data_IF_224173620534
#
_entry.id   IF_224173620534
#
_cell.length_a   1.000
_cell.length_b   1.000
_cell.length_c   1.000
_cell.angle_alpha   90.00
_cell.angle_beta   90.00
_cell.angle_gamma   90.00
#
_symmetry.space_group_name_H-M   'P 1'
#
loop_
_entity.id
_entity.type
_entity.pdbx_description
1 polymer ?
#
# COMPACT_ATOMS: atom_id res chain seq x y z
N UNK A 1 3.05 33.86 -5.55
CA UNK A 1 1.88 33.66 -6.05
C UNK A 1 1.45 32.86 -4.10
N UNK A 2 0.13 33.85 -3.42
CA UNK A 2 0.05 33.13 -2.50
C UNK A 2 -0.38 32.04 -2.69
N UNK A 3 -0.87 30.80 -1.43
CA UNK A 3 -1.07 29.63 -1.90
C UNK A 3 -2.42 29.47 -1.76
N UNK A 4 -2.96 28.69 -3.17
CA UNK A 4 -4.86 28.47 -2.87
C UNK A 4 -5.14 27.96 -1.79
N UNK A 5 -5.91 28.70 -1.06
CA UNK A 5 -6.69 28.39 0.80
C UNK A 5 -7.41 27.43 0.03
N UNK A 6 -7.27 25.92 0.01
CA UNK A 6 -8.83 24.70 0.52
C UNK A 6 -9.48 24.51 1.58
N UNK A 7 -11.11 24.90 1.02
CA UNK A 7 -11.40 24.91 2.21
C UNK A 7 -12.21 23.66 2.28
N UNK A 8 -13.02 23.18 3.36
CA UNK A 8 -13.67 21.93 3.45
C UNK A 8 -14.57 21.53 2.22
N UNK A 9 -15.57 22.86 2.13
CA UNK A 9 -16.66 22.74 0.87
C UNK A 9 -16.46 22.73 -0.12
N UNK A 10 -14.44 22.90 -0.65
CA UNK A 10 -14.32 22.62 -2.19
C UNK A 10 -14.15 21.10 -2.59
N UNK A 11 -14.10 20.11 -0.99
CA UNK A 11 -14.24 19.03 -1.71
C UNK A 11 -15.58 18.48 -2.61
N UNK A 12 -14.56 17.59 -3.35
CA UNK A 12 -15.74 17.06 -4.76
C UNK A 12 -15.33 15.58 -4.19
N UNK A 13 -16.30 14.83 -4.24
CA UNK A 13 -16.48 13.32 -4.54
C UNK A 13 -16.30 12.95 -5.93
N UNK A 14 -15.51 11.77 -5.68
CA UNK A 14 -15.67 11.24 -7.75
C UNK A 14 -16.45 10.56 -7.99
N UNK A 15 -17.38 10.33 -8.80
CA UNK A 15 -18.00 9.92 -10.01
C UNK A 15 -18.26 8.04 -10.19
N UNK A 16 -16.91 8.31 -10.20
CA UNK A 16 -15.89 6.72 -10.44
C UNK A 16 -15.09 6.39 -9.59
N UNK A 17 -15.11 5.66 -8.62
CA UNK A 17 -14.77 5.34 -7.51
C UNK A 17 -14.23 3.72 -7.73
N UNK A 18 -12.75 3.91 -7.66
CA UNK A 18 -12.08 2.00 -7.71
C UNK A 18 -12.91 1.09 -6.69
N UNK A 19 -13.42 -0.18 -7.01
CA UNK A 19 -13.98 -1.26 -6.44
C UNK A 19 -12.62 -2.45 -6.42
N UNK A 20 -12.41 -3.15 -7.46
CA UNK A 20 -11.19 -3.60 -6.88
C UNK A 20 -9.96 -3.33 -8.11
N UNK A 21 -9.19 -4.17 -7.55
CA UNK A 21 -7.43 -3.37 -7.89
C UNK A 21 -6.69 -4.84 -8.26
N UNK A 22 -6.11 -5.27 -8.81
CA UNK A 22 -5.05 -6.64 -9.33
C UNK A 22 -4.29 -5.66 -10.00
N UNK A 23 -2.75 -5.81 -9.32
CA UNK A 23 -1.69 -5.35 -9.45
C UNK A 23 -0.37 -6.67 -9.78
N UNK A 24 0.11 -7.22 -10.57
CA UNK A 24 1.58 -7.75 -10.42
C UNK A 24 2.54 -6.92 -10.71
N UNK A 25 3.57 -6.80 -10.14
CA UNK A 25 4.43 -6.85 -9.91
C UNK A 25 5.73 -7.63 -10.60
N UNK A 26 6.56 -7.34 -11.23
CA UNK A 26 7.62 -8.23 -11.57
C UNK A 26 9.19 -7.11 -11.28
N UNK A 27 10.24 -7.27 -10.51
CA UNK A 27 11.14 -6.97 -9.84
C UNK A 27 11.96 -7.91 -10.80
N UNK A 28 12.97 -7.04 -11.12
CA UNK A 28 13.81 -7.08 -12.14
C UNK A 28 15.39 -6.65 -11.70
N UNK A 29 16.34 -6.57 -12.14
CA UNK A 29 17.94 -6.05 -11.16
C UNK A 29 17.67 -4.45 -11.44
N UNK A 30 17.40 -3.81 -12.63
CA UNK A 30 17.61 -2.53 -13.02
C UNK A 30 16.08 -1.91 -13.51
N UNK A 31 15.00 -2.39 -13.12
CA UNK A 31 13.77 -1.75 -13.23
C UNK A 31 12.69 -2.95 -12.69
N UNK A 32 11.22 -2.47 -13.02
CA UNK A 32 10.41 -3.05 -12.38
C UNK A 32 9.14 -2.91 -13.18
N UNK A 33 8.07 -3.99 -13.72
CA UNK A 33 7.04 -3.43 -14.31
C UNK A 33 6.35 -4.07 -13.31
N UNK A 34 5.05 -3.11 -13.72
CA UNK A 34 3.43 -3.12 -13.00
C UNK A 34 2.68 -3.24 -13.87
N UNK A 35 2.00 -4.27 -13.93
CA UNK A 35 0.84 -4.43 -14.31
C UNK A 35 -0.34 -3.99 -13.70
N UNK A 36 -1.32 -3.52 -13.84
CA UNK A 36 -2.83 -3.17 -13.19
C UNK A 36 -3.90 -2.86 -13.96
N UNK A 37 -4.90 -3.54 -13.19
CA UNK A 37 -6.17 -3.60 -13.62
C UNK A 37 -7.11 -3.79 -12.62
N UNK A 38 -7.59 -2.23 -13.24
CA UNK A 38 -8.43 -1.65 -11.86
C UNK A 38 -10.03 -1.37 -12.73
N UNK A 39 -11.12 -2.01 -11.32
CA UNK A 39 -12.58 -2.29 -12.09
C UNK A 39 -13.13 -0.66 -10.91
N UNK A 40 -13.95 0.16 -11.80
CA UNK A 40 -14.36 1.09 -11.53
C UNK A 40 -15.37 0.91 -11.03
N UNK A 41 -16.74 1.16 -10.18
CA UNK A 41 -18.45 1.53 -10.00
C UNK A 41 -18.30 3.03 -10.24
N UNK A 42 -19.80 3.36 -10.24
CA UNK A 42 -20.20 4.39 -10.26
C UNK A 42 -21.08 5.38 -8.94
N UNK A 43 -20.22 6.01 -8.46
CA UNK A 43 -20.68 6.27 -7.35
C UNK A 43 -22.33 7.15 -6.79
N UNK A 44 -22.97 6.41 -5.95
CA UNK A 44 -24.47 7.01 -6.06
C UNK A 44 -24.55 7.85 -5.29
N UNK A 45 -23.55 8.62 -4.58
CA UNK A 45 -23.97 9.79 -3.78
C UNK A 45 -24.79 10.68 -4.02
N UNK A 46 -25.52 10.97 -3.24
CA UNK A 46 -26.80 11.82 -3.59
C UNK A 46 -26.40 13.68 -4.09
N UNK A 47 -24.70 13.67 -3.79
CA UNK A 47 -24.33 14.62 -3.53
C UNK A 47 -23.66 15.51 -5.69
N UNK A 48 -23.87 13.69 -5.98
CA UNK A 48 -24.01 13.73 -7.86
C UNK A 48 -24.79 13.54 -8.39
N UNK A 49 -25.71 13.20 -8.20
CA UNK A 49 -27.10 13.14 -9.08
C UNK A 49 -27.97 14.62 -9.45
N UNK A 50 -27.45 15.55 -8.91
CA UNK A 50 -27.94 16.98 -8.83
C UNK A 50 -26.83 17.61 -10.00
N UNK A 51 -25.78 16.78 -10.47
CA UNK A 51 -24.55 17.59 -11.06
C UNK A 51 -25.13 17.01 -13.23
N UNK A 52 -24.82 17.90 -13.49
CA UNK A 52 -24.70 17.72 -15.40
C UNK A 52 -23.21 17.44 -15.79
N UNK A 53 -22.49 17.39 -14.75
CA UNK A 53 -20.97 16.88 -14.85
C UNK A 53 -20.68 15.79 -16.11
N UNK A 54 -19.60 16.55 -16.75
CA UNK A 54 -19.17 15.33 -18.06
C UNK A 54 -18.66 14.44 -16.95
N UNK A 55 -19.19 13.09 -17.36
CA UNK A 55 -18.56 12.03 -16.79
C UNK A 55 -16.66 11.89 -17.40
N UNK A 56 -15.73 12.27 -16.00
CA UNK A 56 -14.34 11.96 -16.07
C UNK A 56 -14.31 11.29 -15.12
N UNK A 57 -12.79 10.48 -15.62
CA UNK A 57 -12.08 9.48 -14.17
C UNK A 57 -10.64 10.18 -14.24
N UNK A 58 -9.91 10.78 -13.46
CA UNK A 58 -9.30 11.18 -13.11
C UNK A 58 -7.78 10.22 -12.39
N UNK A 59 -6.44 9.90 -13.20
CA UNK A 59 -5.72 9.36 -12.96
C UNK A 59 -4.26 9.88 -12.10
N UNK A 60 -3.77 9.92 -11.54
CA UNK A 60 -2.40 10.22 -10.84
C UNK A 60 -1.06 9.31 -11.59
N UNK A 61 -0.37 10.06 -11.72
CA UNK A 61 1.32 9.18 -12.80
C UNK A 61 2.40 10.17 -12.59
N UNK A 62 3.24 9.38 -11.40
CA UNK A 62 4.31 9.89 -11.70
C UNK A 62 6.24 9.67 -11.86
N UNK A 63 6.48 9.66 -12.61
CA UNK A 63 7.48 9.46 -13.25
C UNK A 63 7.66 7.39 -13.93
N UNK A 64 6.32 7.45 -14.55
CA UNK A 64 6.19 6.38 -15.07
C UNK A 64 6.64 6.09 -16.58
N UNK A 65 7.35 5.31 -16.84
CA UNK A 65 7.08 4.86 -18.63
C UNK A 65 6.00 4.10 -19.32
N UNK A 66 5.32 4.43 -19.74
CA UNK A 66 3.77 3.86 -19.97
C UNK A 66 3.79 2.87 -20.93
N UNK A 67 3.62 1.60 -21.14
CA UNK A 67 3.77 0.63 -22.15
C UNK A 67 2.67 0.47 -22.51
N UNK A 68 1.47 0.37 -21.71
CA UNK A 68 0.27 0.33 -21.91
C UNK A 68 -0.78 1.11 -21.24
N UNK A 69 -1.68 1.33 -21.78
CA UNK A 69 -2.97 2.16 -21.37
C UNK A 69 -4.34 1.62 -22.23
N UNK A 70 -5.36 0.88 -21.30
CA UNK A 70 -6.43 0.44 -22.17
C UNK A 70 -7.66 1.14 -21.21
N UNK A 71 -8.71 1.35 -21.67
CA UNK A 71 -10.08 1.73 -21.44
C UNK A 71 -10.81 0.22 -21.45
N UNK A 72 -11.90 -0.28 -21.18
CA UNK A 72 -12.80 -1.17 -21.28
C UNK A 72 -13.85 -0.81 -20.79
N UNK A 73 -14.75 -0.49 -21.42
CA UNK A 73 -16.08 0.39 -21.31
C UNK A 73 -17.42 -0.88 -21.42
N UNK A 74 -18.08 -1.75 -20.74
CA UNK A 74 -18.98 -2.05 -20.86
C UNK A 74 -18.74 -3.84 -21.23
N UNK A 75 -17.70 -4.25 -20.70
CA UNK A 75 -17.08 -5.16 -21.09
C UNK A 75 -16.70 -5.83 -22.36
N UNK A 76 -17.43 -4.51 -23.39
CA UNK A 76 -17.05 -5.19 -24.89
C UNK A 76 -16.08 -4.25 -25.67
N UNK A 77 -16.45 -3.32 -25.24
CA UNK A 77 -15.67 -1.94 -26.50
C UNK A 77 -14.35 -1.55 -24.99
N UNK A 78 -13.42 -1.95 -26.24
CA UNK A 78 -11.86 -1.97 -25.65
C UNK A 78 -10.83 -0.49 -26.31
N UNK A 79 -10.62 0.66 -25.66
CA UNK A 79 -10.25 1.33 -26.20
C UNK A 79 -8.38 1.77 -25.89
N UNK A 80 -7.64 1.24 -26.73
CA UNK A 80 -6.23 1.87 -26.48
C UNK A 80 -6.00 3.37 -26.10
N UNK A 81 -5.44 3.68 -25.04
CA UNK A 81 -5.16 5.01 -25.24
C UNK A 81 -3.71 5.70 -25.39
N UNK A 82 -3.31 6.51 -26.02
CA UNK A 82 -2.34 6.90 -26.17
C UNK A 82 -2.06 8.14 -25.14
N UNK A 83 -0.76 7.73 -24.07
CA UNK A 83 -1.00 8.63 -23.03
C UNK A 83 -0.31 9.90 -23.20
N UNK A 84 0.98 10.22 -24.17
CA UNK A 84 2.15 10.91 -24.61
C UNK A 84 0.52 12.03 -25.67
N UNK A 85 -0.87 11.39 -26.24
CA UNK A 85 -1.74 12.53 -26.64
C UNK A 85 -2.53 12.62 -25.22
N UNK A 86 -2.77 12.65 -24.38
CA UNK A 86 -3.36 13.37 -23.35
C UNK A 86 -3.15 13.96 -22.63
N UNK A 87 -3.68 15.05 -22.64
CA UNK A 87 -3.42 16.66 -21.63
C UNK A 87 -2.89 16.10 -20.08
N UNK A 88 -2.23 15.94 -19.84
CA UNK A 88 -1.08 16.08 -19.13
C UNK A 88 -1.13 17.59 -18.27
N UNK A 89 -1.75 17.86 -16.74
CA UNK A 89 -2.05 18.64 -15.80
C UNK A 89 -1.04 18.57 -14.87
N UNK A 90 -0.35 18.89 -14.13
CA UNK A 90 0.18 18.25 -12.92
C UNK A 90 -0.05 16.71 -12.68
N UNK A 91 0.42 16.45 -13.52
CA UNK A 91 0.53 14.72 -13.43
C UNK A 91 -0.41 13.89 -13.38
N UNK A 92 -1.77 15.04 -13.48
CA UNK A 92 -2.89 13.73 -13.38
C UNK A 92 -3.33 13.69 -15.60
N UNK A 93 -3.90 12.70 -15.65
CA UNK A 93 -4.67 12.01 -16.47
C UNK A 93 -5.87 12.51 -16.65
N UNK A 94 -6.74 12.99 -17.15
CA UNK A 94 -8.28 13.03 -17.03
C UNK A 94 -8.91 12.11 -18.06
N UNK A 95 -9.92 11.52 -18.53
CA UNK A 95 -10.26 10.98 -18.88
C UNK A 95 -12.00 10.99 -19.47
N UNK A 96 -12.25 11.16 -20.79
CA UNK A 96 -13.75 11.75 -20.48
C UNK A 96 -13.97 9.81 -20.75
N UNK A 97 -15.56 9.95 -20.03
CA UNK A 97 -16.22 8.40 -19.86
C UNK A 97 -17.18 8.68 -20.39
N UNK A 98 -18.05 7.70 -21.37
CA UNK A 98 -18.91 7.87 -22.41
C UNK A 98 -20.49 8.26 -21.08
N UNK A 99 -21.59 8.82 -21.48
CA UNK A 99 -22.56 9.12 -20.12
C UNK A 99 -23.38 7.93 -20.00
N UNK A 100 -23.46 6.74 -21.16
CA UNK A 100 -24.04 5.35 -20.86
C UNK A 100 -23.04 4.23 -20.46
N UNK A 101 -22.28 4.53 -20.00
CA UNK A 101 -21.21 3.29 -19.29
C UNK A 101 -21.67 3.09 -18.29
N UNK A 102 -21.90 1.44 -17.80
CA UNK A 102 -22.24 0.83 -16.74
C UNK A 102 -21.37 0.38 -15.97
N UNK A 103 -20.45 0.23 -16.70
CA UNK A 103 -18.64 -1.20 -16.23
C UNK A 103 -17.73 -0.13 -16.90
N UNK A 104 -16.96 -0.48 -16.04
CA UNK A 104 -15.48 0.23 -16.30
C UNK A 104 -14.26 -0.10 -15.82
N UNK A 105 -13.33 -0.78 -16.51
CA UNK A 105 -12.13 -1.36 -16.23
C UNK A 105 -10.74 -0.67 -17.28
N UNK A 106 -10.16 0.28 -16.17
CA UNK A 106 -8.44 0.79 -17.02
C UNK A 106 -7.55 -0.13 -16.57
N UNK A 107 -6.71 -0.98 -17.76
CA UNK A 107 -5.47 -1.49 -17.68
C UNK A 107 -4.70 -1.22 -17.96
N UNK A 108 -3.64 -1.38 -17.07
CA UNK A 108 -2.07 -0.23 -17.47
C UNK A 108 -1.25 -1.31 -17.47
N UNK A 109 0.15 -1.30 -18.25
CA UNK A 109 1.57 -1.54 -17.55
C UNK A 109 2.43 -0.67 -17.98
N UNK A 110 3.04 -0.42 -16.60
CA UNK A 110 4.21 0.71 -16.90
C UNK A 110 6.17 0.03 -16.27
N UNK A 111 7.14 0.75 -16.49
CA UNK A 111 7.95 0.45 -16.45
C UNK A 111 8.47 1.75 -15.11
N UNK A 112 9.12 0.84 -13.80
CA UNK A 112 9.59 1.93 -12.93
C UNK A 112 10.85 1.08 -12.62
N UNK A 113 12.15 2.61 -12.31
CA UNK A 113 13.37 2.19 -11.48
C UNK A 113 13.77 2.79 -10.01
N UNK A 114 13.17 1.69 -9.46
CA UNK A 114 13.49 1.58 -8.19
C UNK A 114 14.39 2.30 -7.39
N UNK A 115 15.88 1.26 -8.03
CA UNK A 115 16.94 1.84 -7.50
C UNK A 115 17.25 3.62 -8.17
N UNK A 116 17.05 3.88 -8.65
CA UNK A 116 17.23 5.41 -9.12
C UNK A 116 16.49 6.09 -8.37
N UNK A 117 15.32 5.58 -7.26
CA UNK A 117 14.22 6.64 -6.74
C UNK A 117 15.10 7.00 -5.45
N UNK A 118 15.21 8.27 -5.57
CA UNK A 118 15.57 8.81 -4.16
C UNK A 118 15.12 9.61 -3.24
N UNK A 119 13.79 9.56 -3.72
CA UNK A 119 12.85 10.60 -3.00
C UNK A 119 12.14 9.53 -1.74
N UNK A 120 12.10 8.43 -1.56
CA UNK A 120 11.85 7.61 -0.94
C UNK A 120 10.61 7.62 -0.87
N UNK A 121 10.15 7.72 -1.87
CA UNK A 121 8.37 7.48 -1.99
C UNK A 121 7.68 6.40 -3.37
N UNK A 122 7.16 5.91 -2.92
CA UNK A 122 6.64 5.14 -3.77
C UNK A 122 7.47 3.75 -3.84
N UNK A 123 7.97 3.08 -4.71
CA UNK A 123 8.54 1.89 -4.81
C UNK A 123 10.34 2.17 -4.79
N UNK A 124 10.73 1.84 -4.06
CA UNK A 124 12.45 1.88 -3.51
C UNK A 124 13.50 1.13 -3.41
N UNK A 125 14.79 0.74 -3.63
CA UNK A 125 15.56 0.11 -2.92
C UNK A 125 16.56 0.76 -1.66
N UNK A 126 16.42 0.14 -0.47
CA UNK A 126 17.16 0.14 0.91
C UNK A 126 18.09 -1.07 1.29
N UNK A 127 19.14 -0.85 0.95
CA UNK A 127 20.12 -2.00 1.21
C UNK A 127 19.37 -3.25 0.75
N UNK A 128 19.84 -3.49 -0.49
CA UNK A 128 19.27 -4.81 -1.31
C UNK A 128 17.99 -4.69 -1.12
N UNK A 129 16.81 -4.64 -0.52
CA UNK A 129 15.69 -4.60 0.07
C UNK A 129 14.75 -3.75 -0.79
N UNK A 130 13.76 -4.14 -1.72
CA UNK A 130 12.60 -3.06 -2.25
C UNK A 130 11.63 -2.46 -1.23
N UNK A 131 11.23 -1.95 -0.97
CA UNK A 131 10.06 -1.80 -0.46
C UNK A 131 9.31 -0.06 -1.42
N UNK A 132 8.09 0.17 0.39
CA UNK A 132 7.17 0.85 -0.82
C UNK A 132 6.86 1.91 1.03
N UNK A 133 6.91 3.19 0.42
CA UNK A 133 6.29 4.43 1.32
C UNK A 133 5.46 4.95 0.41
N UNK A 134 3.77 5.25 0.46
CA UNK A 134 3.11 5.48 -0.57
C UNK A 134 2.31 6.23 0.38
N UNK A 135 2.22 7.04 1.69
CA UNK A 135 1.61 8.28 2.34
C UNK A 135 2.23 9.34 1.89
N UNK A 136 1.99 10.88 1.77
CA UNK A 136 0.88 10.81 0.94
C UNK A 136 0.19 10.44 -0.16
N UNK A 137 1.11 10.71 -1.12
CA UNK A 137 0.87 10.55 -2.93
C UNK A 137 1.45 9.86 -3.68
N UNK A 138 2.28 8.77 -2.73
CA UNK A 138 3.88 7.79 -3.04
C UNK A 138 2.89 6.97 -4.20
N UNK A 139 1.66 5.91 -4.07
CA UNK A 139 1.17 5.35 -4.93
C UNK A 139 1.39 5.41 -6.10
N UNK A 140 1.59 6.33 -6.48
CA UNK A 140 0.99 7.65 -8.32
C UNK A 140 2.65 6.87 -8.75
N UNK A 141 3.47 6.73 -7.96
CA UNK A 141 5.22 6.23 -8.30
C UNK A 141 5.37 5.14 -8.64
N UNK A 142 3.91 3.85 -8.41
CA UNK A 142 4.05 2.80 -8.58
C UNK A 142 3.14 2.79 -10.10
N UNK A 143 2.57 2.88 -9.92
CA UNK A 143 1.20 3.01 -11.30
C UNK A 143 0.29 4.00 -11.30
N UNK A 144 -0.35 4.10 -12.90
CA UNK A 144 -1.62 4.91 -12.66
C UNK A 144 -3.01 4.65 -11.52
N UNK A 145 -3.08 5.98 -10.96
CA UNK A 145 -4.70 5.24 -9.79
C UNK A 145 -5.27 6.76 -9.30
N UNK A 146 -6.25 6.63 -9.55
CA UNK A 146 -7.02 7.68 -7.93
C UNK A 146 -6.05 7.94 -7.07
N UNK A 147 -5.38 8.49 -6.90
CA UNK A 147 -4.19 8.32 -5.18
C UNK A 147 -4.61 9.77 -4.95
N UNK A 148 -6.11 9.18 -3.96
CA UNK A 148 -7.03 10.10 -3.18
C UNK A 148 -7.37 9.25 -2.19
N UNK A 149 -7.04 10.05 -0.39
CA UNK A 149 -7.52 8.59 0.34
C UNK A 149 -9.00 8.53 0.55
N UNK A 150 -10.22 9.43 -0.34
CA UNK A 150 -11.37 8.77 -0.15
C UNK A 150 -11.47 7.80 -1.37
N UNK A 151 -10.63 7.06 -2.14
CA UNK A 151 -10.75 5.97 -3.22
C UNK A 151 -10.15 4.97 -2.24
N UNK A 152 -11.01 3.87 -1.96
CA UNK A 152 -10.99 2.65 -1.60
C UNK A 152 -10.91 1.94 -1.91
N UNK A 153 -10.09 1.12 -2.75
CA UNK A 153 -10.57 -0.26 -2.79
C UNK A 153 -9.72 -1.51 -2.52
N UNK A 154 -10.43 -2.50 -2.67
CA UNK A 154 -9.98 -4.30 -2.57
C UNK A 154 -8.74 -4.59 -3.48
N UNK A 155 -7.99 -4.83 -2.44
CA UNK A 155 -6.42 -5.35 -3.13
C UNK A 155 -6.04 -6.87 -3.69
N UNK A 156 -5.88 -6.80 -4.65
CA UNK A 156 -5.11 -8.47 -4.99
C UNK A 156 -3.47 -8.41 -5.41
N UNK A 157 -2.56 -8.59 -4.92
CA UNK A 157 -1.09 -7.92 -4.94
C UNK A 157 -0.42 -9.56 -5.79
N UNK A 158 0.06 -9.69 -6.52
CA UNK A 158 0.74 -11.03 -7.24
C UNK A 158 2.41 -10.30 -7.31
N UNK A 159 3.33 -10.41 -6.61
CA UNK A 159 4.76 -10.18 -6.64
C UNK A 159 5.39 -10.96 -7.10
N UNK A 160 6.35 -10.65 -8.14
CA UNK A 160 7.13 -11.84 -8.87
C UNK A 160 8.84 -11.26 -8.65
N UNK A 161 10.04 -12.06 -8.47
CA UNK A 161 11.14 -11.78 -7.71
C UNK A 161 12.07 -12.43 -8.57
N UNK A 162 13.15 -12.32 -8.15
CA UNK A 162 14.43 -13.74 -8.41
C UNK A 162 14.49 -13.88 -6.96
N UNK A 163 14.71 -15.69 -7.38
CA UNK A 163 14.68 -16.88 -6.49
C UNK A 163 15.93 -16.32 -5.28
N UNK A 164 16.67 -15.61 -5.91
CA UNK A 164 17.72 -14.74 -4.53
C UNK A 164 17.11 -14.33 -2.88
N UNK A 165 15.87 -13.92 -3.95
CA UNK A 165 15.30 -12.62 -2.18
C UNK A 165 14.46 -13.97 -1.91
N UNK A 166 14.38 -14.46 -0.40
CA UNK A 166 13.79 -15.25 0.73
C UNK A 166 11.92 -14.77 0.92
N UNK A 167 12.07 -13.32 0.70
CA UNK A 167 11.06 -12.58 1.29
C UNK A 167 10.37 -11.80 0.23
N UNK A 168 8.73 -12.25 -0.02
CA UNK A 168 7.93 -11.48 -0.76
C UNK A 168 6.39 -11.37 -0.03
N UNK A 169 6.31 -9.87 0.54
CA UNK A 169 4.95 -9.77 1.25
C UNK A 169 4.66 -8.53 1.19
N UNK A 170 3.42 -8.47 1.25
CA UNK A 170 2.43 -7.55 0.97
C UNK A 170 1.24 -7.49 1.81
N UNK A 171 0.49 -6.39 1.47
CA UNK A 171 -0.95 -6.33 2.71
C UNK A 171 -1.45 -7.58 2.35
N UNK A 172 -2.10 -8.04 3.27
CA UNK A 172 -3.45 -8.67 3.46
C UNK A 172 -3.30 -10.18 3.76
N UNK A 173 -3.62 -11.12 3.27
CA UNK A 173 -3.23 -12.63 3.43
C UNK A 173 -2.43 -13.07 2.27
N UNK A 174 -1.92 -13.96 2.79
CA UNK A 174 -1.16 -15.00 1.31
C UNK A 174 -2.10 -15.97 1.14
N UNK A 175 -2.09 -16.11 -0.05
CA UNK A 175 -3.25 -16.62 -1.00
C UNK A 175 -2.49 -17.71 -1.90
N UNK A 176 -1.50 -17.10 -2.26
CA UNK A 176 -1.02 -18.36 -3.63
C UNK A 176 0.55 -17.76 -3.33
N UNK A 177 1.15 -19.01 -3.80
CA UNK A 177 3.00 -18.81 -3.88
C UNK A 177 3.47 -20.06 -4.78
N UNK A 178 4.43 -19.87 -5.54
CA UNK A 178 5.55 -20.64 -6.13
C UNK A 178 6.26 -20.13 -7.31
N UNK A 179 6.96 -21.35 -7.52
CA UNK A 179 8.23 -21.03 -9.22
C UNK A 179 7.02 -20.70 -10.01
N UNK A 180 8.26 -19.55 -11.06
CA UNK A 180 7.26 -19.06 -12.30
C UNK A 180 8.04 -20.51 -13.06
N UNK A 181 6.56 -20.87 -13.73
CA UNK A 181 6.74 -21.99 -15.16
C UNK A 181 7.69 -21.34 -15.75
N UNK A 182 8.22 -22.83 -15.99
CA UNK A 182 9.65 -22.14 -17.43
C UNK A 182 10.60 -21.34 -16.78
N UNK A 183 10.74 -21.07 -15.71
CA UNK A 183 11.83 -20.00 -14.90
C UNK A 183 12.16 -20.56 -13.26
N UNK A 184 12.86 -21.19 -13.18
CA UNK A 184 13.26 -22.08 -11.73
C UNK A 184 14.11 -20.64 -11.10
N UNK A 185 14.80 -19.17 -11.60
CA UNK A 185 15.32 -18.31 -10.96
C UNK A 185 14.69 -17.31 -10.24
N UNK A 186 12.96 -17.67 -10.93
CA UNK A 186 12.38 -16.59 -10.47
C UNK A 186 10.81 -17.19 -9.65
N UNK A 187 10.19 -16.82 -8.38
CA UNK A 187 9.50 -17.44 -7.80
C UNK A 187 7.94 -15.83 -7.60
N UNK A 188 7.09 -16.12 -7.17
CA UNK A 188 5.85 -15.27 -7.01
C UNK A 188 5.35 -15.49 -5.50
N UNK A 189 4.86 -14.54 -5.24
CA UNK A 189 3.68 -14.76 -4.50
C UNK A 189 2.27 -13.82 -4.29
N UNK A 190 1.37 -14.12 -3.91
CA UNK A 190 -0.23 -13.64 -4.59
C UNK A 190 -0.48 -13.22 -3.04
N UNK A 191 -0.93 -11.95 -2.46
CA UNK A 191 -1.27 -11.19 -1.55
C UNK A 191 -2.76 -10.75 -2.12
N UNK A 192 -3.61 -11.06 -0.51
CA UNK A 192 -4.96 -10.92 -0.49
C UNK A 192 -5.45 -9.79 0.39
N UNK A 193 -6.01 -8.39 0.68
CA UNK A 193 -6.67 -7.99 1.49
C UNK A 193 -7.84 -7.89 0.85
N UNK A 194 -9.06 -7.84 2.07
CA UNK A 194 -10.13 -8.27 1.62
C UNK A 194 -10.90 -7.25 1.63
N UNK A 195 -10.14 -6.53 2.72
CA UNK A 195 -10.96 -5.09 3.25
C UNK A 195 -10.85 -3.82 2.18
N UNK A 196 -11.40 -2.55 1.68
CA UNK A 196 -11.09 -1.69 1.33
C UNK A 196 -10.56 -0.76 1.61
N UNK A 197 -9.28 -0.26 0.93
CA UNK A 197 -8.36 0.50 1.62
C UNK A 197 -7.70 1.68 0.21
N UNK A 198 -7.10 2.72 0.90
CA UNK A 198 -7.12 3.54 0.42
C UNK A 198 -5.95 3.48 -0.59
N UNK A 199 -5.05 4.19 -1.56
CA UNK A 199 -3.71 3.74 -1.95
C UNK A 199 -2.66 4.25 -0.94
N UNK A 200 -2.90 5.02 -0.39
CA UNK A 200 -1.32 5.64 0.50
C UNK A 200 -1.17 4.12 1.40
N UNK A 201 -2.03 3.05 2.03
CA UNK A 201 -2.19 1.97 3.00
C UNK A 201 -1.25 0.84 2.16
N UNK A 202 -1.11 1.48 1.13
CA UNK A 202 -0.12 -0.03 0.09
C UNK A 202 1.04 -0.37 0.43
N UNK A 203 1.41 -1.66 0.98
CA UNK A 203 2.95 -2.05 0.87
C UNK A 203 3.21 -3.19 0.40
N UNK A 204 4.44 -3.58 -0.02
CA UNK A 204 5.49 -4.28 -0.31
C UNK A 204 6.59 -4.23 0.27
N UNK A 205 7.42 -5.71 0.77
CA UNK A 205 8.92 -5.78 0.83
C UNK A 205 9.34 -6.62 0.35
N UNK A 206 10.34 -6.80 -0.53
CA UNK A 206 11.01 -7.87 -1.52
C UNK A 206 12.39 -8.23 -0.54
N UNK A 207 13.14 -8.97 -0.38
CA UNK A 207 14.52 -8.52 0.29
C UNK A 207 14.86 -10.16 0.69
N UNK A 208 16.08 -10.14 1.24
CA UNK A 208 16.68 -10.84 2.57
C UNK A 208 16.56 -10.95 3.77
N UNK A 209 15.27 -11.49 3.78
CA UNK A 209 14.98 -10.85 5.32
C UNK A 209 15.12 -12.32 6.60
N UNK A 210 15.41 -12.38 7.51
CA UNK A 210 14.74 -13.48 8.65
C UNK A 210 13.85 -12.37 9.25
N UNK A 211 13.07 -13.05 10.25
CA UNK A 211 11.69 -12.47 11.07
C UNK A 211 11.90 -13.65 12.43
N UNK A 212 11.43 -12.73 13.38
CA UNK A 212 10.90 -13.45 14.48
C UNK A 212 9.06 -13.40 14.30
N UNK A 213 8.41 -14.63 14.81
CA UNK A 213 7.74 -15.29 14.59
C UNK A 213 6.59 -15.26 16.20
N UNK A 214 6.06 -14.76 16.17
CA UNK A 214 5.10 -14.94 17.36
C UNK A 214 3.28 -15.39 16.96
N UNK A 215 3.07 -15.44 18.19
CA UNK A 215 0.98 -15.71 18.23
C UNK A 215 0.56 -15.03 19.32
N UNK A 216 -0.79 -14.24 18.90
CA UNK A 216 -1.32 -13.92 19.84
C UNK A 216 -2.97 -14.36 19.87
N UNK A 217 -3.32 -14.28 20.91
CA UNK A 217 -5.02 -14.57 20.68
C UNK A 217 -5.93 -13.99 21.34
N UNK A 218 -6.84 -13.89 20.12
CA UNK A 218 -7.58 -12.71 20.78
C UNK A 218 -8.91 -13.01 21.81
N UNK A 219 -9.68 -12.09 22.46
CA UNK A 219 -10.98 -12.66 23.44
C UNK A 219 -12.19 -13.17 22.45
N UNK A 220 -11.97 -13.44 20.84
CA UNK A 220 -12.99 -14.45 20.02
C UNK A 220 -12.05 -15.51 19.93
N UNK A 221 -10.76 -15.81 20.49
CA UNK A 221 -10.12 -17.14 20.63
C UNK A 221 -9.60 -17.10 18.90
N UNK A 222 -9.64 -16.29 18.17
CA UNK A 222 -8.70 -15.64 17.02
C UNK A 222 -7.28 -15.98 16.86
N UNK A 223 -6.37 -16.81 16.80
CA UNK A 223 -4.64 -17.31 16.48
C UNK A 223 -4.48 -16.05 15.41
N UNK A 224 -3.68 -15.04 15.47
CA UNK A 224 -3.24 -14.36 15.07
C UNK A 224 -1.78 -14.76 15.03
N UNK A 225 -1.10 -14.62 13.37
CA UNK A 225 0.34 -14.51 13.22
C UNK A 225 1.10 -13.23 13.70
N UNK A 226 2.13 -13.59 14.21
CA UNK A 226 2.52 -11.93 14.14
C UNK A 226 4.19 -12.32 13.75
N UNK A 227 4.72 -11.35 13.20
CA UNK A 227 6.00 -11.50 12.65
C UNK A 227 6.87 -9.72 12.42
N UNK A 228 8.15 -10.01 13.04
CA UNK A 228 9.06 -8.97 12.93
C UNK A 228 10.10 -9.58 11.86
N UNK A 229 10.10 -8.86 10.59
CA UNK A 229 11.00 -8.59 9.59
C UNK A 229 12.64 -7.98 9.77
N UNK A 230 13.23 -8.06 9.47
CA UNK A 230 14.58 -7.81 9.79
C UNK A 230 15.85 -7.67 8.80
N UNK A 231 16.80 -6.99 8.44
CA UNK A 231 18.16 -7.18 7.97
C UNK A 231 18.86 -8.78 8.75
N UNK A 232 19.90 -9.50 8.34
CA UNK A 232 19.96 -10.89 8.91
C UNK A 232 21.09 -10.73 9.82
N UNK A 233 20.71 -10.77 11.14
CA UNK A 233 21.63 -11.25 11.97
C UNK A 233 20.73 -10.06 12.91
N UNK A 234 19.76 -9.43 12.44
CA UNK A 234 19.02 -8.36 13.76
C UNK A 234 17.91 -8.96 14.35
N UNK A 235 17.60 -10.51 14.12
CA UNK A 235 16.24 -11.22 14.58
C UNK A 235 16.41 -11.35 16.17
N UNK A 236 17.21 -11.21 16.79
CA UNK A 236 17.64 -10.98 18.37
C UNK A 236 17.08 -10.16 19.02
N UNK A 237 17.40 -8.85 18.30
CA UNK A 237 16.78 -7.24 18.87
C UNK A 237 15.40 -7.01 18.19
N UNK A 238 14.90 -8.08 17.83
CA UNK A 238 13.24 -7.58 17.66
C UNK A 238 12.27 -7.98 18.80
N UNK A 239 12.94 -8.62 19.92
CA UNK A 239 11.83 -9.49 21.00
C UNK A 239 11.20 -8.47 21.88
N UNK A 240 11.67 -7.18 22.10
CA UNK A 240 11.02 -5.56 22.77
C UNK A 240 9.68 -5.46 21.72
N UNK A 241 10.06 -5.02 21.07
CA UNK A 241 9.01 -4.64 19.82
C UNK A 241 8.05 -5.72 19.83
N UNK A 242 8.19 -7.19 19.51
CA UNK A 242 7.23 -8.27 19.67
C UNK A 242 5.83 -8.11 20.77
N UNK A 243 6.65 -7.57 22.11
CA UNK A 243 6.12 -7.83 23.30
C UNK A 243 5.13 -6.60 23.19
N UNK A 244 5.73 -5.37 22.91
CA UNK A 244 4.92 -4.36 22.10
C UNK A 244 3.59 -3.86 22.05
N UNK A 245 4.31 -4.66 20.83
CA UNK A 245 2.98 -5.47 19.61
C UNK A 245 1.57 -6.09 20.60
N UNK A 246 2.03 -7.57 21.34
CA UNK A 246 1.05 -7.83 21.96
C UNK A 246 0.49 -7.00 23.28
N UNK A 247 1.12 -5.96 23.20
CA UNK A 247 0.87 -5.09 25.00
C UNK A 247 -0.47 -4.39 24.23
N UNK A 248 -0.28 -4.03 22.79
CA UNK A 248 -0.93 -3.10 22.09
C UNK A 248 -2.20 -3.14 21.59
N UNK A 249 -2.19 -4.44 20.79
CA UNK A 249 -3.35 -5.90 20.69
C UNK A 249 -4.33 -5.89 22.15
N UNK A 250 -3.77 -6.22 23.10
CA UNK A 250 -4.21 -6.49 24.52
C UNK A 250 -5.17 -5.28 24.87
N UNK A 251 -4.18 -3.99 24.71
CA UNK A 251 -4.92 -3.03 25.34
C UNK A 251 -5.68 -2.30 24.73
N UNK A 252 -6.36 -2.27 23.49
CA UNK A 252 -6.78 -2.42 22.21
C UNK A 252 -8.37 -3.01 22.48
N UNK A 253 -8.38 -4.35 22.34
CA UNK A 253 -9.43 -5.10 22.65
C UNK A 253 -9.53 -5.16 24.64
N UNK A 254 -9.15 -4.57 25.09
CA UNK A 254 -9.44 -4.26 26.63
C UNK A 254 -10.12 -3.04 26.40
N UNK A 255 -9.95 -1.78 25.81
CA UNK A 255 -10.57 -0.76 26.03
C UNK A 255 -11.54 0.02 25.19
N UNK A 256 -11.46 -0.87 23.90
CA UNK A 256 -12.27 -0.71 22.92
C UNK A 256 -13.17 -1.70 22.17
N UNK A 257 -12.97 -2.93 22.77
CA UNK A 257 -13.61 -4.14 22.40
C UNK A 257 -12.87 -4.77 20.55
N UNK A 258 -12.08 -3.90 20.43
CA UNK A 258 -11.70 -3.88 18.85
C UNK A 258 -10.66 -4.96 19.00
N UNK A 259 -10.98 -5.95 18.32
CA UNK A 259 -9.86 -7.18 17.53
C UNK A 259 -9.55 -6.55 16.06
N UNK A 260 -8.30 -7.60 15.59
CA UNK A 260 -7.30 -7.57 14.75
C UNK A 260 -8.14 -8.45 13.87
N UNK A 261 -8.44 -8.08 12.30
CA UNK A 261 -9.15 -8.62 11.40
C UNK A 261 -8.31 -9.40 10.71
N UNK A 262 -7.52 -9.69 10.22
CA UNK A 262 -6.55 -9.89 9.49
C UNK A 262 -6.26 -11.56 10.40
N UNK A 263 -5.41 -12.33 10.04
CA UNK A 263 -4.59 -13.78 10.30
C UNK A 263 -3.65 -13.31 10.77
N UNK A 264 -2.80 -11.80 9.93
CA UNK A 264 -1.07 -12.23 10.05
C UNK A 264 -1.26 -10.65 10.06
N UNK A 265 -0.03 -10.53 11.01
CA UNK A 265 0.29 -9.45 11.52
C UNK A 265 1.78 -8.62 11.28
N UNK A 266 2.50 -7.80 10.11
CA UNK A 266 3.72 -7.63 9.82
C UNK A 266 4.47 -6.70 10.22
N UNK A 267 5.59 -6.52 10.84
CA UNK A 267 6.41 -5.28 10.66
C UNK A 267 7.56 -5.75 10.00
N UNK A 268 7.96 -4.68 9.72
CA UNK A 268 9.44 -4.71 8.73
C UNK A 268 10.51 -3.66 9.30
N UNK A 269 11.52 -4.04 9.47
CA UNK A 269 12.51 -3.00 10.24
C UNK A 269 13.23 -2.62 8.99
N UNK A 270 13.21 -1.64 8.58
CA UNK A 270 14.03 -0.45 7.11
C UNK A 270 15.15 0.50 7.71
N UNK A 271 16.08 0.01 7.33
CA UNK A 271 17.69 1.38 7.72
C UNK A 271 17.31 2.28 6.91
N UNK A 272 16.75 2.26 5.48
CA UNK A 272 16.54 3.96 4.83
C UNK A 272 15.28 4.07 4.87
N UNK A 273 14.45 5.05 5.63
CA UNK A 273 12.94 5.55 5.91
C UNK A 273 12.93 6.49 6.45
N UNK A 274 11.78 7.34 5.69
CA UNK A 274 12.55 8.81 5.80
C UNK A 274 11.51 9.20 6.73
N UNK A 275 10.68 8.26 7.29
CA UNK A 275 9.57 8.73 8.78
C UNK A 275 10.02 7.64 9.68
N UNK A 276 9.17 7.76 10.72
CA UNK A 276 9.38 6.63 11.92
C UNK A 276 8.91 5.47 11.46
N UNK A 277 7.83 5.54 11.11
CA UNK A 277 7.13 4.35 11.08
C UNK A 277 5.63 4.58 10.10
N UNK A 278 5.36 3.59 9.29
CA UNK A 278 4.12 3.94 8.77
C UNK A 278 3.22 2.90 9.25
N UNK A 279 1.68 2.57 9.36
CA UNK A 279 0.43 2.12 9.23
C UNK A 279 0.19 1.21 8.50
N UNK A 280 0.71 0.97 7.31
CA UNK A 280 0.39 0.23 5.86
C UNK A 280 -0.76 -1.15 6.31
N UNK A 281 -1.78 -1.21 6.32
CA UNK A 281 -2.45 -2.09 6.86
C UNK A 281 -2.50 -3.43 6.31
N UNK A 282 -1.96 -4.05 7.65
CA UNK A 282 -1.09 -5.55 8.26
C UNK A 282 -0.03 -5.33 7.92
N UNK A 283 0.66 -5.01 7.14
CA UNK A 283 2.21 -4.90 7.13
C UNK A 283 2.49 -3.31 7.44
N UNK A 284 2.95 -2.71 8.87
CA UNK A 284 3.75 -1.90 8.82
C UNK A 284 5.43 -2.15 8.63
N UNK A 285 5.81 -0.72 8.12
CA UNK A 285 6.96 0.17 7.47
C UNK A 285 7.47 0.30 8.75
N UNK A 286 8.59 0.17 9.74
CA UNK A 286 9.49 1.43 10.56
C UNK A 286 10.84 1.42 10.22
N UNK A 287 11.33 2.30 10.45
CA UNK A 287 12.57 2.47 10.59
C UNK A 287 13.28 1.61 12.02
N UNK A 288 14.37 1.41 11.35
CA UNK A 288 15.02 0.23 12.15
C UNK A 288 15.51 0.42 14.00
N UNK A 289 15.76 1.84 13.86
CA UNK A 289 15.38 2.03 14.83
C UNK A 289 14.40 1.96 16.21
N UNK A 290 13.25 2.36 15.62
CA UNK A 290 11.94 1.71 16.52
C UNK A 290 11.71 0.21 16.11
N UNK A 291 12.32 -0.21 16.28
CA UNK A 291 12.02 -1.73 16.36
C UNK A 291 13.16 -2.38 16.65
N UNK A 292 14.70 -2.11 16.70
CA UNK A 292 15.78 -2.93 16.94
C UNK A 292 15.72 -2.44 18.70
N UNK A 293 16.12 -3.62 19.64
CA UNK A 293 16.81 -2.84 20.52
C UNK A 293 17.65 -3.89 20.82
N UNK A 294 19.38 -3.71 21.68
CA UNK A 294 19.68 -4.68 22.56
C UNK A 294 19.95 -4.11 23.94
N UNK A 295 19.44 -5.30 25.06
CA UNK A 295 19.65 -5.07 26.27
C UNK A 295 21.15 -4.58 26.80
N UNK A 296 22.28 -4.50 26.10
CA UNK A 296 23.28 -3.89 26.89
C UNK A 296 23.82 -3.09 26.39
N UNK A 297 22.82 -2.01 24.94
CA UNK A 297 23.25 -0.85 24.32
C UNK A 297 22.18 0.45 24.49
N UNK A 298 21.26 -0.41 24.23
CA UNK A 298 19.57 0.29 24.20
C UNK A 298 19.53 1.18 26.03
N UNK A 299 18.93 2.67 25.33
CA UNK A 299 18.59 3.38 26.86
C UNK A 299 17.25 3.00 27.32
N UNK A 300 17.00 3.40 28.26
CA UNK A 300 15.13 3.21 28.84
C UNK A 300 14.50 4.29 28.08
N UNK A 301 15.05 4.83 26.89
CA UNK A 301 14.43 5.92 26.49
C UNK A 301 13.98 5.41 24.82
N UNK A 302 15.22 4.51 24.25
CA UNK A 302 14.74 3.76 23.13
C UNK A 302 13.83 2.70 23.10
N UNK A 303 13.57 2.07 24.73
CA UNK A 303 12.65 1.20 24.87
C UNK A 303 11.49 1.67 25.08
N UNK A 304 11.06 3.46 25.85
CA UNK A 304 10.04 3.58 25.67
C UNK A 304 9.67 4.57 23.94
N UNK A 305 10.57 4.82 22.98
CA UNK A 305 9.98 5.11 22.02
C UNK A 305 9.62 3.61 20.88
N UNK A 306 10.19 2.76 21.09
CA UNK A 306 9.49 1.34 20.11
C UNK A 306 8.19 1.33 20.84
N UNK A 307 8.23 1.30 22.08
CA UNK A 307 6.96 0.55 22.96
C UNK A 307 5.61 1.55 21.92
N UNK A 308 5.85 3.20 22.21
CA UNK A 308 5.18 4.30 22.13
C UNK A 308 4.94 4.27 20.59
N UNK A 309 5.94 4.01 19.45
CA UNK A 309 5.75 3.87 18.26
C UNK A 309 4.78 2.90 17.96
N UNK A 310 5.18 1.41 18.42
CA UNK A 310 4.74 -0.09 18.04
C UNK A 310 3.31 0.06 18.28
N UNK A 311 2.41 0.95 19.28
CA UNK A 311 1.21 0.90 19.61
C UNK A 311 0.69 1.82 19.05
N UNK A 312 1.56 3.19 18.38
CA UNK A 312 0.87 4.46 17.47
C UNK A 312 0.33 3.83 16.52
N UNK A 313 1.54 2.58 15.51
CA UNK A 313 0.97 2.38 14.41
C UNK A 313 0.23 1.23 14.19
N UNK A 314 -0.02 0.30 15.54
CA UNK A 314 -0.71 -0.90 15.89
C UNK A 314 -2.32 -0.09 16.25
N UNK A 315 -2.62 1.18 16.44
CA UNK A 315 -4.03 1.81 17.09
C UNK A 315 -4.27 2.51 15.74
N UNK A 316 -3.28 2.69 14.15
CA UNK A 316 -3.80 3.29 13.14
C UNK A 316 -4.81 2.43 12.67
N UNK A 317 -4.88 0.88 12.81
CA UNK A 317 -6.13 -0.40 12.23
C UNK A 317 -7.45 0.55 12.49
N UNK A 318 -7.88 0.85 13.12
CA UNK A 318 -9.08 1.90 13.78
C UNK A 318 -9.19 3.14 13.00
N UNK A 319 -8.08 4.32 13.56
CA UNK A 319 -8.40 5.56 12.74
C UNK A 319 -7.05 5.67 12.05
N UNK A 320 -7.57 5.35 10.84
CA UNK A 320 -6.22 5.77 9.39
C UNK A 320 -6.67 4.77 8.60
N UNK A 321 -6.94 3.52 9.21
CA UNK A 321 -7.00 1.82 8.47
C UNK A 321 -8.81 1.95 8.06
N UNK A 322 -9.29 1.78 9.76
CA UNK A 322 -10.78 1.87 9.23
C UNK A 322 -11.66 2.72 8.87
N UNK A 323 -10.90 3.79 9.32
CA UNK A 323 -11.28 4.72 9.60
C UNK A 323 -10.51 5.89 8.88
N UNK A 324 -10.64 6.22 8.03
CA UNK A 324 -9.81 6.97 6.72
C UNK A 324 -9.74 8.49 7.16
N UNK A 325 -9.24 9.24 6.57
CA UNK A 325 -9.11 10.33 6.22
C UNK A 325 -9.77 10.92 4.79
N UNK A 326 -10.85 11.80 4.68
CA UNK A 326 -11.34 12.29 3.41
C UNK A 326 -10.43 12.99 2.60
N UNK A 327 -9.92 13.80 2.66
CA UNK A 327 -8.68 14.66 1.86
C UNK A 327 -7.26 14.97 3.09
N UNK A 328 -6.20 15.32 2.67
CA UNK A 328 -4.80 15.72 2.86
C UNK A 328 -5.20 17.32 3.59
N UNK A 329 -6.22 17.83 3.77
CA UNK A 329 -6.57 19.42 4.40
C UNK A 329 -7.28 18.85 5.22
N UNK A 330 -7.57 18.26 5.46
CA UNK A 330 -8.42 17.50 6.82
C UNK A 330 -8.07 16.47 8.21
N UNK A 331 -6.86 16.87 7.95
CA UNK A 331 -6.20 16.16 8.78
C UNK A 331 -5.71 16.96 10.41
#
# INVERSE_FOLDING_TARGET
MMPLIKKRTDYKPLLWLPENTFIEIFIFDNFTIVKSVITFKKNKSDLIENSSLKEIIELNGVNLITNKFLLIINETKSKSIKIDKLKKINEVVSISIPSKTNSLKIVTEVKIFPKDNSSLEGLYESNNMFCTQCEPEGFRKITWFPDRPDCLSVFTVKIESSSRFNTIISNGNLIDEGVVKNNNKRHFKVWHDPFPKPSYLFALVVGNLEFYESNFTTFSNKKIILKIFTEIGNKPLTKFAMQSLKNAMRWDEEKYGLEYDLNTFMIVAVSHFNMGAMENKGLNIFNSKFVLADNKTATDRDFKNIEAIVAHEYFHNWTGNRVTCRDWFQL
#
